data_IF_718163036968
#
_entry.id   IF_718163036968
#
_cell.length_a   1.000
_cell.length_b   1.000
_cell.length_c   1.000
_cell.angle_alpha   90.00
_cell.angle_beta   90.00
_cell.angle_gamma   90.00
#
_symmetry.space_group_name_H-M   'P 1'
#
loop_
_entity.id
_entity.type
_entity.pdbx_description
1 polymer ?
#
# COMPACT_ATOMS: atom_id res chain seq x y z
N UNK A 1 15.27 13.60 4.92
CA UNK A 1 14.14 12.78 4.05
C UNK A 1 12.94 12.83 4.88
N UNK A 2 12.75 12.63 5.87
CA UNK A 2 11.86 12.82 7.35
C UNK A 2 10.88 14.34 6.56
N UNK A 3 11.58 15.44 6.62
CA UNK A 3 10.73 16.78 6.21
C UNK A 3 9.66 16.36 4.67
N UNK A 4 10.59 15.89 3.89
CA UNK A 4 10.15 15.78 2.55
C UNK A 4 8.55 15.01 2.55
N UNK A 5 9.00 13.61 3.32
CA UNK A 5 7.78 12.47 3.37
C UNK A 5 6.85 13.11 4.67
N UNK A 6 7.30 14.26 5.39
CA UNK A 6 6.42 15.03 6.24
C UNK A 6 5.12 15.63 5.21
N UNK A 7 6.10 16.63 4.25
CA UNK A 7 5.38 17.44 3.05
C UNK A 7 4.62 16.77 2.25
N UNK A 8 5.10 15.97 1.72
CA UNK A 8 4.55 14.15 1.12
C UNK A 8 2.96 14.10 1.95
N UNK A 9 2.97 13.62 3.29
CA UNK A 9 1.97 13.20 3.61
C UNK A 9 0.91 14.16 3.78
N UNK A 10 1.29 15.34 4.41
CA UNK A 10 0.48 16.98 4.01
C UNK A 10 -0.17 17.26 2.58
N UNK A 11 0.50 16.72 1.92
CA UNK A 11 -0.41 16.69 0.30
C UNK A 11 -1.56 15.34 0.46
N UNK A 12 -0.53 14.70 0.63
CA UNK A 12 -1.47 13.39 0.47
C UNK A 12 -3.13 13.74 1.47
N UNK A 13 -2.67 14.09 2.56
CA UNK A 13 -4.11 14.04 3.65
C UNK A 13 -4.90 15.57 2.79
N UNK A 14 -4.07 16.78 2.38
CA UNK A 14 -4.77 17.79 1.72
C UNK A 14 -6.05 17.12 0.84
N UNK A 15 -5.04 16.36 -0.03
CA UNK A 15 -6.24 15.04 -1.62
C UNK A 15 -7.56 14.49 -0.57
N UNK A 16 -6.90 13.78 0.27
CA UNK A 16 -7.86 12.55 0.93
C UNK A 16 -8.98 13.87 1.80
N UNK A 17 -8.77 14.73 1.90
CA UNK A 17 -9.36 16.14 2.18
C UNK A 17 -10.73 16.74 1.82
N UNK A 18 -9.89 16.60 0.69
CA UNK A 18 -11.13 17.31 -0.79
C UNK A 18 -11.92 16.04 -1.10
N UNK A 19 -10.75 14.99 -1.03
CA UNK A 19 -11.92 13.67 -1.64
C UNK A 19 -13.30 13.68 -0.41
N UNK A 20 -13.18 13.74 0.53
CA UNK A 20 -14.43 13.65 1.53
C UNK A 20 -14.75 14.77 1.37
N UNK A 21 -14.59 16.04 1.26
CA UNK A 21 -15.67 17.04 1.25
C UNK A 21 -16.70 16.85 -0.01
N UNK A 22 -15.85 16.54 -0.86
CA UNK A 22 -16.56 16.21 -2.61
C UNK A 22 -17.07 14.99 -2.74
N UNK A 23 -17.26 14.16 -1.69
CA UNK A 23 -17.34 12.83 -1.75
C UNK A 23 -18.84 12.54 -2.47
N UNK A 24 -18.44 12.24 -3.14
CA UNK A 24 -20.38 11.73 -4.45
C UNK A 24 -20.21 10.13 -3.86
N UNK A 25 -21.36 9.71 -3.73
CA UNK A 25 -21.38 8.24 -3.60
C UNK A 25 -21.18 7.92 -4.86
N UNK A 26 -20.33 6.62 -4.76
CA UNK A 26 -19.93 6.16 -6.37
C UNK A 26 -20.70 5.64 -7.01
N UNK A 27 -21.08 6.59 -7.96
CA UNK A 27 -22.26 6.46 -9.40
C UNK A 27 -21.15 5.24 -9.87
N UNK A 28 -21.48 4.29 -10.28
CA UNK A 28 -20.99 3.38 -10.85
C UNK A 28 -20.67 3.75 -12.49
N UNK A 29 -20.20 5.13 -12.87
CA UNK A 29 -19.40 5.40 -14.08
C UNK A 29 -17.83 4.84 -13.96
N UNK A 30 -17.71 3.86 -13.60
CA UNK A 30 -16.40 2.95 -14.09
C UNK A 30 -16.43 3.26 -15.40
N UNK A 31 -16.37 4.52 -16.15
CA UNK A 31 -15.44 4.64 -17.28
C UNK A 31 -14.19 4.98 -17.28
N UNK A 32 -13.13 4.56 -16.41
CA UNK A 32 -11.88 4.84 -16.61
C UNK A 32 -11.68 3.12 -16.72
N UNK A 33 -11.38 2.68 -18.31
CA UNK A 33 -11.04 1.00 -18.58
C UNK A 33 -10.54 0.64 -17.65
N UNK A 34 -10.77 -0.93 -16.86
CA UNK A 34 -10.31 -1.66 -16.15
C UNK A 34 -8.93 -1.61 -16.20
N UNK A 35 -8.38 -1.50 -17.91
CA UNK A 35 -6.90 -1.70 -18.02
C UNK A 35 -6.19 -0.55 -17.90
N UNK A 36 -6.72 0.36 -17.63
CA UNK A 36 -5.89 1.84 -17.37
C UNK A 36 -5.38 1.56 -15.86
N UNK A 37 -6.39 1.70 -15.23
CA UNK A 37 -6.13 1.60 -13.66
C UNK A 37 -5.09 0.28 -13.34
N UNK A 38 -4.75 -0.92 -13.95
CA UNK A 38 -4.32 -1.83 -13.87
C UNK A 38 -2.59 -1.36 -14.53
N UNK A 39 -2.57 -0.95 -15.92
CA UNK A 39 -1.46 -0.29 -16.01
C UNK A 39 -0.65 0.95 -15.28
N UNK A 40 -1.30 1.60 -14.48
CA UNK A 40 -0.88 2.28 -14.03
C UNK A 40 -0.19 1.50 -12.31
N UNK A 41 -1.21 1.09 -11.57
CA UNK A 41 -0.75 0.28 -10.84
C UNK A 41 1.10 -1.14 -11.08
N UNK A 42 0.85 -1.60 -12.39
CA UNK A 42 1.98 -1.97 -12.49
C UNK A 42 3.36 -1.38 -12.93
N UNK A 43 2.85 0.29 -13.48
CA UNK A 43 4.09 1.16 -13.43
C UNK A 43 4.36 2.06 -12.00
N UNK A 44 3.20 1.79 -11.32
CA UNK A 44 3.79 2.37 -10.17
C UNK A 44 4.98 1.35 -9.26
N UNK A 45 4.11 -0.05 -9.58
CA UNK A 45 5.09 -1.00 -9.20
C UNK A 45 6.33 -1.05 -9.52
N UNK A 46 6.59 -1.15 -11.14
CA UNK A 46 7.70 -1.50 -11.49
C UNK A 46 8.77 -0.23 -11.61
N UNK A 47 8.32 0.81 -11.22
CA UNK A 47 9.31 2.63 -10.91
C UNK A 47 9.52 2.82 -9.58
N UNK A 48 8.98 2.00 -8.45
CA UNK A 48 9.31 2.06 -7.09
C UNK A 48 10.32 1.73 -7.15
N UNK A 49 11.41 2.00 -6.55
CA UNK A 49 13.13 1.56 -6.44
C UNK A 49 13.03 0.59 -4.84
N UNK A 50 11.76 1.05 -4.13
CA UNK A 50 11.72 -0.05 -2.92
C UNK A 50 11.53 -1.41 -2.86
N UNK A 51 10.79 -2.31 -3.66
CA UNK A 51 11.02 -3.85 -3.84
C UNK A 51 12.27 -3.70 -3.95
N UNK A 52 12.85 -3.12 -5.27
CA UNK A 52 13.80 -3.58 -5.98
C UNK A 52 15.10 -3.48 -5.17
N UNK A 53 15.16 -2.68 -4.11
CA UNK A 53 16.50 -2.35 -2.82
C UNK A 53 16.24 -3.62 -1.89
N UNK A 54 14.93 -3.91 -1.54
CA UNK A 54 14.86 -5.02 -0.49
C UNK A 54 15.27 -6.32 -1.24
N UNK A 55 14.72 -6.49 -2.51
CA UNK A 55 15.40 -8.13 -3.01
C UNK A 55 16.59 -7.92 -3.36
N UNK A 56 17.14 -6.77 -3.66
CA UNK A 56 18.87 -6.86 -4.17
C UNK A 56 19.46 -6.79 -2.61
N UNK A 57 19.34 -6.32 -1.63
CA UNK A 57 20.25 -5.94 -0.61
C UNK A 57 19.77 -6.96 0.88
N UNK A 58 18.12 -7.36 1.07
CA UNK A 58 18.09 -8.43 2.08
C UNK A 58 17.48 -9.23 1.42
N UNK A 59 16.43 -9.69 0.59
CA UNK A 59 16.21 -11.05 -0.02
C UNK A 59 17.08 -11.96 -0.87
N UNK A 60 17.76 -11.11 -1.50
CA UNK A 60 19.05 -11.83 -2.66
C UNK A 60 20.32 -12.41 -2.07
N UNK A 61 20.54 -11.55 -0.86
CA UNK A 61 21.68 -12.56 -0.29
C UNK A 61 21.46 -13.88 0.89
N UNK A 62 20.36 -13.41 1.29
CA UNK A 62 19.43 -14.62 2.02
C UNK A 62 18.87 -15.90 1.69
N UNK A 63 18.39 -15.65 -0.02
CA UNK A 63 18.24 -16.66 -1.05
C UNK A 63 19.67 -17.17 -1.60
N UNK A 64 20.63 -16.28 -1.49
CA UNK A 64 21.54 -17.21 -2.15
C UNK A 64 22.78 -17.81 -1.19
N UNK A 65 22.68 -17.15 -0.07
CA UNK A 65 23.14 -18.21 1.08
C UNK A 65 22.48 -18.95 1.64
N UNK A 66 20.93 -19.37 1.66
CA UNK A 66 19.94 -20.24 1.53
C UNK A 66 20.75 -21.64 0.66
N UNK A 67 20.78 -21.13 -0.19
CA UNK A 67 20.96 -21.93 -2.14
C UNK A 67 22.16 -22.34 -1.93
N UNK A 68 23.28 -21.62 -1.57
CA UNK A 68 24.36 -22.47 -1.56
C UNK A 68 24.90 -23.91 -0.18
N UNK A 69 23.62 -23.37 0.85
CA UNK A 69 23.81 -24.26 1.68
C UNK A 69 23.20 -25.56 1.60
N UNK A 70 21.74 -25.14 0.45
CA UNK A 70 21.41 -26.66 0.29
C UNK A 70 20.09 -25.58 -0.32
N UNK A 71 19.76 -26.70 -2.25
CA UNK A 71 18.97 -25.61 -2.71
C UNK A 71 17.66 -25.67 -2.21
N UNK A 72 17.03 -26.49 -1.03
CA UNK A 72 15.76 -26.56 -0.61
C UNK A 72 15.65 -25.45 0.43
N UNK A 73 16.76 -24.84 0.79
CA UNK A 73 16.32 -23.85 2.07
C UNK A 73 16.07 -22.86 0.98
N UNK A 74 16.74 -22.47 -0.26
CA UNK A 74 16.39 -21.13 -1.08
C UNK A 74 15.03 -21.31 -1.96
N UNK A 75 14.44 -22.82 -2.04
CA UNK A 75 12.88 -23.26 -2.52
C UNK A 75 12.13 -22.63 -1.46
N UNK A 76 12.40 -23.39 -0.24
CA UNK A 76 11.73 -23.18 1.26
C UNK A 76 11.41 -21.53 1.69
N UNK A 77 12.44 -20.51 1.45
CA UNK A 77 12.50 -19.36 1.65
C UNK A 77 10.95 -18.81 0.47
N UNK A 78 11.59 -19.41 -0.65
CA UNK A 78 10.37 -18.71 -1.61
C UNK A 78 9.23 -18.72 -1.51
N UNK A 79 9.39 -20.38 -1.34
CA UNK A 79 7.81 -20.74 -1.11
C UNK A 79 6.94 -19.93 0.46
N UNK A 80 7.60 -19.89 1.35
CA UNK A 80 7.20 -18.97 2.64
C UNK A 80 7.19 -17.78 2.48
N UNK A 81 7.81 -17.16 1.57
CA UNK A 81 7.46 -15.59 0.98
C UNK A 81 6.25 -15.59 0.20
N UNK A 82 5.88 -16.42 -0.65
CA UNK A 82 4.95 -16.21 -1.20
C UNK A 82 3.99 -16.85 -0.97
N UNK A 83 4.09 -17.76 0.35
CA UNK A 83 2.88 -17.96 1.15
C UNK A 83 2.07 -17.22 1.79
N UNK A 84 2.91 -16.42 2.59
CA UNK A 84 3.09 -15.82 3.59
C UNK A 84 1.92 -14.06 2.51
N UNK A 85 2.72 -13.84 1.58
CA UNK A 85 1.84 -13.08 0.55
C UNK A 85 0.25 -13.29 0.36
N UNK A 86 0.17 -14.36 -0.08
CA UNK A 86 -0.79 -15.03 -0.56
C UNK A 86 -2.09 -15.02 0.71
N UNK A 87 -1.40 -15.59 1.48
CA UNK A 87 -2.55 -15.75 2.68
C UNK A 87 -2.70 -14.64 3.05
N UNK A 88 -2.03 -13.61 3.51
CA UNK A 88 -2.32 -12.03 3.79
C UNK A 88 -3.63 -12.00 2.62
N UNK A 89 -2.85 -11.24 1.46
CA UNK A 89 -3.91 -11.19 0.66
C UNK A 89 -5.16 -11.13 0.64
N UNK A 90 -5.48 -13.07 0.16
CA UNK A 90 -6.57 -13.59 0.54
C UNK A 90 -7.39 -13.22 2.38
N UNK A 91 -6.89 -13.16 3.21
CA UNK A 91 -7.00 -12.57 4.42
C UNK A 91 -7.88 -11.12 4.68
N UNK A 92 -6.79 -10.65 4.13
CA UNK A 92 -7.44 -9.25 3.64
C UNK A 92 -8.65 -8.68 2.66
N UNK A 93 -8.91 -9.54 1.69
CA UNK A 93 -10.30 -9.89 0.86
C UNK A 93 -11.21 -10.24 1.39
N UNK A 94 -10.85 -11.41 2.21
CA UNK A 94 -12.13 -11.97 3.26
C UNK A 94 -12.32 -11.01 4.04
N UNK A 95 -11.75 -10.07 4.70
CA UNK A 95 -11.98 -8.71 5.80
C UNK A 95 -12.82 -7.81 4.77
N UNK A 96 -12.46 -7.55 3.74
CA UNK A 96 -13.16 -6.69 2.64
C UNK A 96 -14.18 -7.44 2.11
N UNK A 97 -14.29 -8.45 2.10
CA UNK A 97 -15.56 -8.96 1.58
C UNK A 97 -16.72 -9.05 2.01
N UNK A 98 -16.79 -9.39 3.39
CA UNK A 98 -17.62 -8.83 4.39
C UNK A 98 -18.09 -6.79 4.75
N UNK A 99 -17.18 -6.14 4.02
CA UNK A 99 -17.59 -5.11 3.81
C UNK A 99 -17.69 -4.39 2.60
N UNK A 100 -18.38 -5.25 1.85
CA UNK A 100 -19.19 -4.68 0.37
C UNK A 100 -20.81 -4.03 0.79
N UNK A 101 -20.87 -4.22 2.13
CA UNK A 101 -22.05 -3.56 2.83
C UNK A 101 -21.93 -2.39 3.60
N UNK A 102 -20.83 -1.91 3.73
CA UNK A 102 -20.33 -0.46 4.17
C UNK A 102 -20.88 0.47 3.27
N UNK A 103 -22.04 0.92 3.52
CA UNK A 103 -23.10 1.97 2.82
C UNK A 103 -22.06 3.47 2.67
N UNK A 104 -22.56 4.06 1.86
CA UNK A 104 -21.36 5.15 1.37
C UNK A 104 -21.58 6.40 2.67
N UNK A 105 -22.09 5.81 4.14
CA UNK A 105 -21.66 6.93 5.28
C UNK A 105 -20.11 5.96 5.76
N UNK A 106 -19.98 4.74 6.00
CA UNK A 106 -18.54 4.00 6.12
C UNK A 106 -17.59 4.57 5.37
N UNK A 107 -17.65 4.21 4.22
CA UNK A 107 -16.45 4.95 3.37
C UNK A 107 -16.33 6.42 3.37
N UNK A 108 -17.23 7.34 3.56
CA UNK A 108 -16.58 8.41 4.04
C UNK A 108 -16.19 9.14 5.78
N UNK A 109 -16.66 8.14 6.56
CA UNK A 109 -15.81 7.89 7.48
C UNK A 109 -14.31 7.33 7.72
N UNK A 110 -14.13 6.45 7.21
CA UNK A 110 -13.02 5.79 6.87
C UNK A 110 -12.13 6.52 6.15
N UNK A 111 -12.40 7.30 4.86
CA UNK A 111 -11.83 8.75 3.99
C UNK A 111 -11.58 10.14 5.00
N UNK A 112 -12.42 10.00 5.85
CA UNK A 112 -12.25 11.36 7.28
C UNK A 112 -10.82 10.63 7.76
N UNK A 113 -11.43 9.34 8.71
CA UNK A 113 -10.14 8.77 9.67
C UNK A 113 -8.11 9.40 8.96
N UNK A 114 -8.56 8.62 7.84
CA UNK A 114 -7.70 8.42 6.96
C UNK A 114 -7.17 9.75 6.60
N UNK A 115 -7.50 11.02 6.14
CA UNK A 115 -7.04 12.19 6.12
C UNK A 115 -6.69 12.65 7.68
N UNK A 116 -7.18 12.40 8.67
CA UNK A 116 -7.10 12.81 10.03
C UNK A 116 -5.39 12.05 10.41
N UNK A 117 -5.31 10.90 10.41
CA UNK A 117 -4.21 9.91 10.28
C UNK A 117 -3.24 10.32 9.67
N UNK A 118 -3.36 10.95 8.33
CA UNK A 118 -2.18 11.23 7.05
C UNK A 118 -1.53 12.91 8.02
N UNK A 119 -2.68 13.64 8.39
CA UNK A 119 -2.34 15.36 8.55
C UNK A 119 -1.41 14.82 10.23
N UNK A 120 -1.97 14.36 10.87
CA UNK A 120 -1.05 14.11 12.41
C UNK A 120 0.63 13.39 11.93
N UNK A 121 0.34 12.12 11.13
CA UNK A 121 1.35 11.36 10.93
C UNK A 121 2.35 12.34 10.18
N UNK A 122 2.12 13.40 9.13
CA UNK A 122 2.48 14.19 8.60
C UNK A 122 3.16 15.70 9.33
N UNK A 123 2.40 15.89 10.27
CA UNK A 123 2.65 17.22 11.86
C UNK A 123 4.16 16.21 12.71
N UNK A 124 3.77 14.99 12.77
CA UNK A 124 4.67 14.41 14.02
C UNK A 124 5.79 14.38 13.13
N UNK A 125 6.27 13.68 11.95
CA UNK A 125 7.18 13.94 10.89
C UNK A 125 7.94 15.38 10.65
N UNK A 126 7.33 16.40 11.06
CA UNK A 126 7.81 17.33 11.07
C UNK A 126 8.44 18.28 11.93
N UNK A 127 7.57 17.83 13.30
CA UNK A 127 8.29 18.38 14.60
C UNK A 127 8.96 17.54 14.78
N UNK A 128 9.23 16.12 14.86
CA UNK A 128 10.19 15.16 15.46
C UNK A 128 11.67 15.41 14.53
N UNK A 129 11.81 16.20 13.36
CA UNK A 129 13.04 17.24 13.18
C UNK A 129 13.14 18.37 13.71
N UNK A 130 12.33 19.08 14.47
CA UNK A 130 12.60 20.16 15.33
C UNK A 130 13.28 19.63 16.36
#
# INVERSE_FOLDING_TARGET
>A
LRFAGGLFALYLAAGTFRAWRDFRPVQENQSSGVGWNLFRAALVNLLNPGPYLFWSLVTGPLLLSGWQETPLNGIGLLAGFYMAIMVTLAGFILLCSGSGKLGPRATRHLLGISGLALAAFGLYQIGSVL
#
